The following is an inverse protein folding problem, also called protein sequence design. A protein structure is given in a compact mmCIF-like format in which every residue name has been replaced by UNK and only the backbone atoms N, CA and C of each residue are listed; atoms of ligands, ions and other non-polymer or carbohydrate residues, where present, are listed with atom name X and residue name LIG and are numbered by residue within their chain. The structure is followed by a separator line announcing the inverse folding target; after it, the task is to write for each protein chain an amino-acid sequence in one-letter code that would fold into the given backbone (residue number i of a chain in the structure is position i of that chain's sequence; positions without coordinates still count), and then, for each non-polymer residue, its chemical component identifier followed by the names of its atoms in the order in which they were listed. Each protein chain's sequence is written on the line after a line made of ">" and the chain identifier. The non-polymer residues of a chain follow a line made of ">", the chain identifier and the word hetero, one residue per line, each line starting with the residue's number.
data_IF_316668222592
#
_entry.id   IF_316668222592
#
_cell.length_a   1.000
_cell.length_b   1.000
_cell.length_c   1.000
_cell.angle_alpha   90.00
_cell.angle_beta   90.00
_cell.angle_gamma   90.00
#
_symmetry.space_group_name_H-M   'P 1'
#
loop_
_entity.id
_entity.type
_entity.pdbx_description
1 polymer ?
#
# COMPACT_ATOMS: atom_id res chain seq x y z
N UNK A 1 -33.04 51.50 33.90
CA UNK A 1 -32.03 52.68 33.46
C UNK A 1 -30.98 51.72 33.61
N UNK A 2 -30.29 51.30 32.39
CA UNK A 2 -29.66 52.65 31.05
C UNK A 2 -30.16 51.09 30.04
N UNK A 3 -30.13 51.45 29.08
CA UNK A 3 -30.38 50.57 27.62
C UNK A 3 -29.00 51.17 27.22
N UNK A 4 -28.20 50.10 26.17
CA UNK A 4 -27.44 50.57 25.23
C UNK A 4 -27.63 49.65 23.88
N UNK A 5 -28.02 50.08 23.01
CA UNK A 5 -27.50 50.01 21.42
C UNK A 5 -26.86 50.70 20.84
N UNK A 6 -25.96 49.94 19.92
CA UNK A 6 -25.93 50.21 18.51
C UNK A 6 -25.27 49.34 18.35
N UNK A 7 -25.18 48.76 16.70
CA UNK A 7 -25.34 49.28 15.62
C UNK A 7 -24.72 48.86 14.44
N UNK A 8 -25.20 47.66 13.27
CA UNK A 8 -24.80 47.14 12.27
C UNK A 8 -23.81 48.60 11.36
N UNK A 9 -22.76 47.29 11.11
CA UNK A 9 -21.89 48.36 9.73
C UNK A 9 -22.03 46.71 8.64
N UNK A 10 -22.49 47.16 7.52
CA UNK A 10 -22.33 46.19 6.75
C UNK A 10 -21.16 46.68 6.02
N UNK A 11 -20.63 45.75 5.14
CA UNK A 11 -19.14 45.79 4.18
C UNK A 11 -19.68 44.83 2.87
N UNK A 12 -20.09 45.38 1.64
CA UNK A 12 -20.15 44.45 0.91
C UNK A 12 -19.10 45.48 -0.17
N UNK A 13 -18.53 43.94 -0.76
CA UNK A 13 -17.71 44.29 -1.69
C UNK A 13 -17.54 42.49 -2.72
N UNK A 14 -17.92 42.96 -4.25
CA UNK A 14 -17.86 41.97 -5.23
C UNK A 14 -16.84 40.78 -5.97
N UNK A 15 -17.45 40.39 -6.21
CA UNK A 15 -16.37 39.02 -7.07
C UNK A 15 -17.15 38.82 -8.18
N UNK A 16 -16.48 38.89 -9.51
CA UNK A 16 -16.74 39.48 -10.43
C UNK A 16 -17.96 38.03 -11.04
N UNK A 17 -18.41 38.30 -12.19
CA UNK A 17 -19.31 37.83 -13.28
C UNK A 17 -18.31 37.44 -14.50
N UNK A 18 -17.64 35.99 -14.62
CA UNK A 18 -17.12 35.68 -15.54
C UNK A 18 -18.21 34.70 -16.93
N UNK A 19 -18.60 35.17 -17.89
CA UNK A 19 -19.86 35.02 -19.03
C UNK A 19 -19.44 34.28 -20.28
N UNK A 20 -19.73 33.51 -20.86
CA UNK A 20 -19.71 33.02 -21.88
C UNK A 20 -18.84 31.56 -22.83
N UNK A 21 -19.21 30.15 -22.66
CA UNK A 21 -19.91 29.72 -24.20
C UNK A 21 -18.99 29.66 -24.92
N UNK A 22 -18.53 28.30 -25.32
CA UNK A 22 -18.59 27.71 -27.16
C UNK A 22 -18.01 26.55 -26.89
N UNK A 23 -19.32 25.45 -26.83
CA UNK A 23 -19.82 24.74 -28.30
C UNK A 23 -19.09 24.32 -29.34
N UNK A 24 -19.34 23.41 -29.71
CA UNK A 24 -18.67 22.09 -30.63
C UNK A 24 -17.93 21.30 -30.14
N UNK A 25 -17.71 19.72 -30.78
CA UNK A 25 -19.06 19.40 -31.94
C UNK A 25 -18.84 17.80 -31.83
N UNK A 26 -19.62 16.86 -32.47
CA UNK A 26 -20.28 15.60 -32.68
C UNK A 26 -19.06 15.39 -33.53
N UNK A 27 -18.47 14.11 -33.70
CA UNK A 27 -17.79 13.20 -34.67
C UNK A 27 -17.45 11.86 -34.01
N UNK A 28 -18.68 10.61 -34.37
CA UNK A 28 -18.56 9.43 -34.89
C UNK A 28 -17.82 9.02 -35.72
N UNK A 29 -16.99 7.79 -35.42
CA UNK A 29 -16.13 6.80 -36.26
C UNK A 29 -16.20 5.88 -35.95
N UNK A 30 -16.31 4.47 -36.63
CA UNK A 30 -16.53 2.94 -35.73
C UNK A 30 -15.47 2.11 -36.34
N UNK A 31 -15.41 1.25 -35.43
CA UNK A 31 -13.87 0.27 -35.57
C UNK A 31 -13.64 -0.81 -36.98
N UNK A 32 -12.64 -0.72 -37.03
CA UNK A 32 -11.92 -1.69 -38.20
C UNK A 32 -11.64 -2.91 -37.71
N UNK A 33 -12.21 -3.85 -37.64
CA UNK A 33 -11.56 -5.62 -38.25
C UNK A 33 -10.31 -5.63 -38.90
N UNK A 34 -9.46 -6.97 -39.10
CA UNK A 34 -9.34 -7.93 -40.00
C UNK A 34 -8.60 -8.92 -39.03
N UNK A 35 -8.88 -9.97 -39.09
CA UNK A 35 -8.50 -11.30 -39.59
C UNK A 35 -7.31 -11.53 -40.19
N UNK A 36 -6.49 -12.61 -39.46
CA UNK A 36 -5.57 -14.13 -39.63
C UNK A 36 -5.42 -14.49 -41.36
N UNK A 37 -3.88 -14.64 -41.60
CA UNK A 37 -3.62 -15.68 -42.07
C UNK A 37 -2.56 -16.19 -41.55
N UNK A 38 -2.96 -17.80 -42.38
CA UNK A 38 -1.95 -19.29 -41.88
C UNK A 38 -0.68 -19.50 -42.63
N UNK A 39 -0.14 -20.29 -42.04
CA UNK A 39 0.83 -21.39 -42.61
C UNK A 39 2.41 -21.32 -42.65
N UNK A 40 2.93 -22.14 -42.74
CA UNK A 40 3.30 -23.65 -43.05
C UNK A 40 4.45 -24.40 -42.14
N UNK A 41 4.15 -25.59 -42.49
CA UNK A 41 4.91 -26.87 -41.69
C UNK A 41 6.52 -26.64 -42.38
N UNK A 42 7.57 -27.37 -41.43
CA UNK A 42 8.43 -27.61 -41.34
C UNK A 42 9.22 -28.60 -40.39
N UNK A 43 9.10 -29.78 -40.96
CA UNK A 43 9.81 -30.89 -40.70
C UNK A 43 11.18 -31.38 -40.97
N UNK A 44 11.85 -31.33 -40.37
CA UNK A 44 13.43 -32.11 -40.17
C UNK A 44 14.04 -32.89 -38.76
N UNK A 45 13.86 -34.41 -39.93
CA UNK A 45 14.83 -36.16 -38.53
C UNK A 45 15.93 -35.34 -38.96
N UNK A 46 16.54 -35.69 -38.17
CA UNK A 46 18.55 -36.60 -38.16
C UNK A 46 18.31 -37.33 -36.93
N UNK A 47 19.07 -38.84 -37.05
CA UNK A 47 19.27 -39.83 -36.77
C UNK A 47 20.64 -40.00 -35.60
N UNK A 48 20.18 -40.71 -34.94
CA UNK A 48 21.53 -40.79 -33.86
C UNK A 48 22.85 -41.89 -33.69
N UNK A 49 23.63 -41.92 -33.54
CA UNK A 49 24.84 -42.68 -33.75
C UNK A 49 25.42 -43.14 -32.63
N UNK A 50 25.21 -44.42 -31.92
CA UNK A 50 26.18 -45.20 -31.48
C UNK A 50 27.00 -45.68 -31.58
N UNK A 51 28.56 -45.64 -30.94
CA UNK A 51 29.91 -46.44 -30.88
C UNK A 51 30.23 -46.60 -29.32
N UNK A 52 29.78 -48.35 -29.02
CA UNK A 52 30.82 -49.37 -28.67
C UNK A 52 31.14 -48.80 -27.58
N UNK A 53 31.05 -49.56 -26.08
CA UNK A 53 31.87 -50.46 -25.33
C UNK A 53 33.73 -50.75 -25.07
N UNK A 54 34.45 -50.03 -24.43
CA UNK A 54 35.55 -50.73 -23.97
C UNK A 54 35.72 -50.73 -22.24
N UNK A 55 35.91 -52.35 -21.59
CA UNK A 55 35.37 -52.28 -20.58
C UNK A 55 37.28 -52.48 -19.84
N UNK A 56 37.00 -51.67 -18.82
CA UNK A 56 38.94 -51.49 -18.57
C UNK A 56 38.27 -51.82 -16.75
N UNK A 57 39.16 -52.76 -16.35
CA UNK A 57 39.04 -52.84 -14.26
C UNK A 57 40.61 -52.70 -14.16
N UNK A 58 40.53 -51.34 -13.25
CA UNK A 58 41.76 -50.84 -12.30
C UNK A 58 41.12 -50.58 -11.25
N UNK A 59 41.55 -50.95 -10.34
CA UNK A 59 41.41 -50.53 -8.81
C UNK A 59 41.87 -48.64 -8.12
N UNK A 60 41.08 -48.77 -7.07
CA UNK A 60 41.33 -47.21 -5.92
C UNK A 60 42.56 -46.63 -5.89
N UNK A 61 42.55 -45.20 -5.59
CA UNK A 61 42.67 -45.28 -4.13
C UNK A 61 41.64 -44.07 -3.66
N UNK A 62 40.56 -44.15 -2.78
CA UNK A 62 39.99 -43.74 -2.41
C UNK A 62 40.66 -42.37 -1.50
N UNK A 63 41.02 -41.44 -1.96
CA UNK A 63 41.16 -39.90 -1.16
C UNK A 63 39.95 -39.62 -0.92
N UNK A 64 39.94 -39.91 0.55
CA UNK A 64 38.69 -39.01 1.08
C UNK A 64 38.77 -37.41 1.14
N UNK A 65 37.97 -36.39 0.03
CA UNK A 65 38.00 -35.38 -0.40
C UNK A 65 36.91 -35.12 1.10
N UNK A 66 37.71 -34.71 2.15
CA UNK A 66 36.70 -34.05 3.53
C UNK A 66 36.48 -32.82 2.68
N UNK A 67 35.16 -32.85 2.11
CA UNK A 67 34.48 -31.31 2.37
C UNK A 67 34.07 -30.49 3.34
N UNK A 68 35.03 -29.81 3.98
CA UNK A 68 34.86 -28.92 5.00
C UNK A 68 33.83 -28.39 3.81
N UNK A 69 32.59 -28.34 4.55
CA UNK A 69 31.19 -27.55 4.00
C UNK A 69 31.78 -26.09 5.18
N UNK A 70 32.67 -25.55 4.43
CA UNK A 70 32.17 -23.91 4.55
C UNK A 70 31.25 -23.38 3.96
N UNK A 71 30.01 -23.42 4.87
CA UNK A 71 28.68 -22.84 5.18
C UNK A 71 28.80 -21.43 5.00
N UNK A 72 29.33 -20.91 4.01
CA UNK A 72 29.49 -19.39 4.17
C UNK A 72 28.88 -19.06 2.71
N UNK A 73 27.90 -19.11 2.23
CA UNK A 73 26.87 -18.77 1.51
C UNK A 73 26.00 -17.27 2.23
N UNK A 74 26.92 -16.35 2.60
CA UNK A 74 26.18 -15.56 3.64
C UNK A 74 25.76 -14.32 1.84
N UNK A 75 24.75 -14.62 1.36
CA UNK A 75 23.97 -13.87 0.60
C UNK A 75 24.78 -12.30 1.22
N UNK A 76 25.43 -11.47 0.41
CA UNK A 76 25.55 -9.87 0.98
C UNK A 76 24.46 -9.37 1.29
N UNK A 77 24.03 -8.91 2.46
CA UNK A 77 22.87 -7.95 2.92
C UNK A 77 22.36 -7.04 2.36
N UNK A 78 21.29 -6.41 2.43
CA UNK A 78 20.96 -5.57 1.69
C UNK A 78 21.16 -3.69 2.12
N UNK A 79 21.73 -2.83 1.27
CA UNK A 79 22.35 -1.61 1.50
C UNK A 79 20.86 -0.56 2.12
N UNK A 80 19.96 -1.22 1.97
CA UNK A 80 18.58 -0.54 2.51
C UNK A 80 17.49 -1.30 2.53
N UNK A 81 16.92 -1.26 3.63
CA UNK A 81 15.26 -1.76 3.35
C UNK A 81 14.65 -0.35 3.34
N UNK A 82 12.82 -0.45 2.12
CA UNK A 82 12.21 0.40 1.94
C UNK A 82 10.65 0.25 1.94
N UNK A 83 10.20 -0.01 3.45
CA UNK A 83 9.31 -0.29 3.67
C UNK A 83 7.72 0.36 3.21
N UNK A 84 6.81 -0.48 2.80
CA UNK A 84 5.59 0.34 2.09
C UNK A 84 4.89 0.81 3.99
N UNK A 85 4.16 1.92 4.35
CA UNK A 85 3.40 1.86 5.43
C UNK A 85 1.75 0.97 5.07
N UNK A 86 1.48 0.98 4.66
CA UNK A 86 -0.19 0.91 4.34
C UNK A 86 -0.10 -0.84 3.63
N UNK A 87 -0.63 -1.51 4.64
CA UNK A 87 -0.85 -3.10 4.57
C UNK A 87 0.98 -3.57 4.85
N UNK A 88 1.47 -2.79 5.45
CA UNK A 88 3.12 -3.58 5.20
C UNK A 88 3.61 -3.49 6.63
N UNK A 89 3.63 -2.05 7.48
CA UNK A 89 3.83 -1.93 8.78
C UNK A 89 2.78 -2.60 9.86
N UNK A 90 1.72 -1.48 9.04
CA UNK A 90 0.50 -2.11 10.05
C UNK A 90 -0.82 -2.44 8.62
N UNK A 91 -1.91 -3.16 9.11
CA UNK A 91 -3.07 -3.38 8.53
C UNK A 91 -3.94 -2.44 8.43
N UNK A 92 -3.57 -1.24 7.87
CA UNK A 92 -4.24 0.12 8.23
C UNK A 92 -5.90 -0.37 8.05
N UNK A 93 -6.33 -0.65 6.71
CA UNK A 93 -7.44 -1.27 6.47
C UNK A 93 -8.46 -1.62 7.50
N UNK A 94 -7.78 -3.23 7.72
CA UNK A 94 -8.37 -4.08 8.37
C UNK A 94 -8.42 -3.93 9.86
N UNK A 95 -7.26 -3.15 10.18
CA UNK A 95 -7.49 -3.02 11.94
C UNK A 95 -7.26 -1.79 12.14
N UNK A 96 -7.29 -0.83 11.64
CA UNK A 96 -7.06 0.90 11.34
C UNK A 96 -8.63 1.39 11.11
N UNK A 97 -8.75 1.55 9.85
CA UNK A 97 -9.88 2.14 9.00
C UNK A 97 -11.04 1.93 9.51
N UNK A 98 -11.15 0.02 9.55
CA UNK A 98 -12.42 -0.36 9.40
C UNK A 98 -13.31 0.20 11.25
N UNK A 99 -12.00 -0.20 12.13
CA UNK A 99 -12.58 -0.55 13.47
C UNK A 99 -12.80 1.25 13.49
N UNK A 100 -12.17 2.19 13.04
CA UNK A 100 -12.96 3.39 13.18
C UNK A 100 -13.58 3.96 12.50
N UNK A 101 -13.79 3.64 11.85
CA UNK A 101 -15.37 3.35 11.10
C UNK A 101 -16.97 2.92 11.92
N UNK A 102 -16.36 1.62 12.56
CA UNK A 102 -17.43 1.21 13.49
C UNK A 102 -17.72 1.69 15.20
N UNK A 103 -16.13 2.24 15.23
CA UNK A 103 -16.31 3.15 16.38
C UNK A 103 -17.34 4.18 16.08
N UNK A 104 -17.02 5.22 14.98
CA UNK A 104 -17.48 6.27 14.81
C UNK A 104 -18.95 5.59 14.30
N UNK A 105 -19.36 4.85 14.09
CA UNK A 105 -21.23 4.31 13.71
C UNK A 105 -21.43 4.28 15.32
N UNK A 106 -20.65 3.09 15.88
CA UNK A 106 -21.41 3.43 17.92
C UNK A 106 -21.68 4.58 18.32
N UNK A 107 -20.77 5.25 18.39
CA UNK A 107 -20.89 6.27 18.80
C UNK A 107 -22.25 7.63 18.47
N UNK A 108 -22.21 7.10 17.13
CA UNK A 108 -23.24 8.00 16.87
C UNK A 108 -24.72 7.06 16.72
N UNK A 109 -24.58 5.92 17.54
CA UNK A 109 -25.53 4.95 17.77
C UNK A 109 -26.61 4.46 16.77
N UNK A 110 -26.07 4.14 15.32
CA UNK A 110 -26.46 3.75 14.55
C UNK A 110 -26.68 2.22 13.63
N UNK A 111 -26.37 1.59 15.03
CA UNK A 111 -26.81 -0.17 14.75
C UNK A 111 -25.98 -0.60 13.92
N UNK A 112 -24.99 -0.01 13.28
CA UNK A 112 -24.31 -0.57 11.84
C UNK A 112 -22.76 -1.05 12.39
N UNK A 113 -22.16 -2.14 11.48
CA UNK A 113 -20.64 -2.91 11.79
C UNK A 113 -20.73 -3.11 10.88
N UNK A 114 -19.54 -3.15 10.10
CA UNK A 114 -18.49 -3.24 9.10
C UNK A 114 -17.65 -4.37 9.93
N UNK A 115 -18.10 -5.85 9.08
CA UNK A 115 -16.51 -7.06 9.75
C UNK A 115 -15.80 -6.90 8.59
N UNK A 116 -14.87 -7.69 8.81
CA UNK A 116 -13.65 -7.59 7.65
C UNK A 116 -13.72 -8.14 6.59
N UNK A 117 -15.13 -9.29 5.82
CA UNK A 117 -15.82 -9.10 5.23
C UNK A 117 -16.31 -8.82 4.29
N UNK A 118 -17.03 -7.75 4.38
CA UNK A 118 -18.24 -6.80 4.40
C UNK A 118 -17.15 -5.49 4.10
N UNK A 119 -16.22 -5.17 4.91
CA UNK A 119 -15.55 -4.46 4.80
C UNK A 119 -14.55 -4.56 3.74
N UNK A 120 -13.25 -5.26 3.01
CA UNK A 120 -13.17 -6.09 1.85
C UNK A 120 -14.59 -5.49 0.71
N UNK A 121 -14.98 -6.46 0.68
CA UNK A 121 -16.33 -5.73 -0.88
C UNK A 121 -16.06 -4.21 -0.40
N UNK A 122 -16.31 -3.20 0.56
CA UNK A 122 -16.71 -2.46 0.36
C UNK A 122 -14.96 -1.71 0.03
N UNK A 123 -14.27 -2.11 0.33
CA UNK A 123 -12.97 -1.54 -0.40
C UNK A 123 -12.69 -0.79 -1.63
N UNK A 124 -13.64 -2.18 -2.59
CA UNK A 124 -13.82 -1.81 -3.68
C UNK A 124 -14.62 -0.80 -4.20
N UNK A 125 -14.92 0.15 -3.42
CA UNK A 125 -15.43 1.25 -3.24
C UNK A 125 -14.63 2.65 -3.08
N UNK A 126 -14.07 3.42 -3.73
CA UNK A 126 -13.12 4.36 -3.82
C UNK A 126 -13.75 5.11 -2.60
N UNK A 127 -13.18 5.71 -1.67
CA UNK A 127 -13.42 7.01 -0.53
C UNK A 127 -13.97 6.59 0.18
N UNK A 128 -13.38 7.13 1.35
CA UNK A 128 -14.31 6.16 2.93
C UNK A 128 -16.15 7.43 2.42
N UNK A 129 -16.25 8.55 1.97
CA UNK A 129 -17.64 9.19 1.97
C UNK A 129 -18.46 8.08 0.99
N UNK A 130 -17.54 8.21 0.31
CA UNK A 130 -18.36 7.39 -1.32
C UNK A 130 -19.13 5.80 -0.39
N UNK A 131 -18.04 5.58 0.05
CA UNK A 131 -18.19 3.71 0.66
C UNK A 131 -19.30 4.02 1.67
N UNK A 132 -19.29 4.74 2.25
CA UNK A 132 -20.69 5.04 3.61
C UNK A 132 -22.00 5.25 2.83
N UNK A 133 -21.82 6.24 1.86
CA UNK A 133 -23.15 6.75 0.93
C UNK A 133 -23.19 5.81 0.21
N UNK A 134 -22.68 4.79 -0.21
CA UNK A 134 -22.99 3.72 -1.18
C UNK A 134 -23.62 2.53 -0.21
N UNK A 135 -23.42 2.23 0.68
CA UNK A 135 -22.95 1.09 1.85
C UNK A 135 -24.63 1.61 2.19
N UNK A 136 -25.34 2.84 3.02
CA UNK A 136 -26.43 3.28 3.45
C UNK A 136 -27.26 3.48 2.22
N UNK A 137 -26.99 3.58 0.74
CA UNK A 137 -28.19 3.33 -0.31
C UNK A 137 -28.35 2.61 -1.07
N UNK A 138 -27.29 1.36 -0.61
CA UNK A 138 -27.73 0.15 -0.18
C UNK A 138 -28.66 -0.85 0.57
N UNK A 139 -28.41 -0.99 2.04
CA UNK A 139 -28.87 -1.50 2.58
C UNK A 139 -30.02 -0.63 3.42
N UNK A 140 -30.16 0.34 2.96
CA UNK A 140 -31.17 1.50 3.77
C UNK A 140 -29.93 2.73 4.82
N UNK A 141 -30.66 3.77 4.96
CA UNK A 141 -29.93 4.60 5.73
C UNK A 141 -30.87 4.38 7.15
N UNK A 142 -29.85 4.54 7.94
CA UNK A 142 -29.83 4.83 9.66
C UNK A 142 -31.20 5.40 10.02
N UNK A 143 -31.94 4.98 11.19
CA UNK A 143 -33.47 5.97 11.18
C UNK A 143 -33.07 7.11 11.95
N UNK A 144 -31.53 7.71 12.11
CA UNK A 144 -31.06 8.62 12.92
C UNK A 144 -30.46 9.93 11.68
N UNK A 145 -30.44 9.61 10.30
CA UNK A 145 -29.98 9.86 9.70
C UNK A 145 -31.11 10.82 8.77
N UNK A 146 -30.16 11.80 7.76
CA UNK A 146 -31.56 13.00 7.83
C UNK A 146 -31.96 12.13 6.15
N UNK A 147 -33.41 12.89 6.22
CA UNK A 147 -34.11 12.50 5.14
C UNK A 147 -33.37 12.90 3.56
N UNK A 148 -33.73 14.43 3.34
CA UNK A 148 -32.93 15.07 2.95
C UNK A 148 -31.43 14.63 1.46
N UNK A 149 -30.83 14.77 0.68
CA UNK A 149 -29.92 15.07 -0.07
C UNK A 149 -28.67 15.18 0.20
N UNK A 150 -28.82 16.56 0.56
CA UNK A 150 -28.33 17.49 0.96
C UNK A 150 -27.92 17.32 2.61
N UNK A 151 -28.71 17.39 3.31
CA UNK A 151 -28.33 16.91 4.62
C UNK A 151 -27.73 15.37 5.02
N UNK A 152 -28.26 14.85 4.07
CA UNK A 152 -27.54 12.96 4.10
C UNK A 152 -25.88 13.68 3.75
N UNK A 153 -25.59 14.44 2.84
CA UNK A 153 -24.17 15.10 2.23
C UNK A 153 -23.41 15.11 3.63
N UNK A 154 -24.36 15.97 4.31
CA UNK A 154 -23.51 16.71 5.80
C UNK A 154 -23.23 16.06 6.55
N UNK A 155 -23.94 15.33 6.41
CA UNK A 155 -23.97 13.85 7.56
C UNK A 155 -23.00 12.98 7.49
N UNK A 156 -22.91 12.27 6.12
CA UNK A 156 -21.60 11.24 5.97
C UNK A 156 -19.92 12.56 6.19
N UNK A 157 -19.93 13.78 5.39
CA UNK A 157 -19.05 14.04 5.93
C UNK A 157 -18.56 14.68 7.11
N UNK A 158 -19.84 14.91 8.00
CA UNK A 158 -19.40 14.35 9.76
C UNK A 158 -18.92 13.19 10.16
N UNK A 159 -19.71 12.19 10.00
CA UNK A 159 -19.17 10.98 9.86
C UNK A 159 -17.93 10.72 10.01
N UNK A 160 -17.45 11.32 8.33
CA UNK A 160 -16.20 10.71 8.10
C UNK A 160 -14.99 11.49 8.78
N UNK A 161 -15.09 13.23 8.91
CA UNK A 161 -14.16 13.51 9.90
C UNK A 161 -13.91 13.28 11.25
N UNK A 162 -15.48 12.69 11.74
CA UNK A 162 -15.29 11.93 13.45
C UNK A 162 -14.22 10.76 13.44
N UNK A 163 -14.58 9.62 12.05
CA UNK A 163 -13.82 8.49 12.11
C UNK A 163 -12.37 8.87 11.59
N UNK A 164 -11.86 10.14 11.10
CA UNK A 164 -10.86 10.32 10.59
C UNK A 164 -9.77 11.09 11.76
N UNK A 165 -11.08 11.39 12.94
CA UNK A 165 -10.18 11.77 14.41
C UNK A 165 -9.70 10.68 14.94
N UNK A 166 -10.28 9.78 15.38
CA UNK A 166 -10.59 8.69 15.71
C UNK A 166 -9.42 7.50 15.28
N UNK A 167 -9.27 7.25 13.62
CA UNK A 167 -8.02 6.79 13.21
C UNK A 167 -6.90 7.25 13.78
N UNK A 168 -6.38 8.88 13.76
CA UNK A 168 -5.34 9.21 14.41
C UNK A 168 -5.20 8.90 16.30
N UNK A 169 -6.10 9.06 16.52
CA UNK A 169 -6.28 8.29 18.12
C UNK A 169 -5.83 6.93 18.35
N UNK A 170 -6.29 6.08 17.37
CA UNK A 170 -6.21 4.89 17.52
C UNK A 170 -4.34 4.67 17.38
N UNK A 171 -4.09 5.27 16.75
CA UNK A 171 -2.19 5.54 16.58
C UNK A 171 -1.50 6.16 17.53
N UNK A 172 -2.08 6.90 17.97
CA UNK A 172 -1.45 7.90 19.18
C UNK A 172 -1.27 7.09 20.23
N UNK A 173 -2.39 6.67 20.00
CA UNK A 173 -2.96 5.64 21.80
C UNK A 173 -2.25 4.27 22.07
N UNK A 174 -1.76 3.64 20.39
CA UNK A 174 -0.82 2.73 20.42
C UNK A 174 -1.65 1.56 20.29
N UNK A 175 -2.78 1.39 19.54
CA UNK A 175 -3.93 0.45 19.74
C UNK A 175 -4.20 -0.23 18.22
N UNK A 176 -3.24 0.35 17.39
CA UNK A 176 -3.24 -0.03 15.73
C UNK A 176 -1.90 -0.90 16.46
N UNK A 177 -1.54 -2.15 15.74
CA UNK A 177 -0.65 -3.02 16.04
C UNK A 177 -0.39 -2.98 14.86
N UNK A 178 1.16 -3.26 15.00
CA UNK A 178 2.36 -3.37 13.77
C UNK A 178 2.23 -4.81 13.28
N UNK A 179 2.39 -5.35 11.79
CA UNK A 179 2.26 -6.59 11.51
C UNK A 179 3.59 -7.46 11.88
N UNK A 180 3.52 -8.76 12.46
CA UNK A 180 4.09 -9.50 13.33
C UNK A 180 5.47 -9.54 12.16
N UNK A 181 6.62 -9.29 13.20
CA UNK A 181 7.93 -9.55 12.74
C UNK A 181 8.45 -8.26 12.28
N UNK A 182 7.36 -7.33 11.67
CA UNK A 182 8.05 -5.75 11.55
C UNK A 182 8.91 -5.51 12.31
N UNK A 183 8.62 -5.12 13.35
CA UNK A 183 9.58 -4.57 14.39
C UNK A 183 10.88 -4.94 14.16
N UNK A 184 11.26 -6.54 15.07
CA UNK A 184 12.15 -7.69 14.80
C UNK A 184 12.91 -6.77 13.66
N UNK A 185 12.51 -7.34 12.65
CA UNK A 185 12.96 -6.58 11.00
C UNK A 185 13.83 -5.90 11.13
N UNK A 186 13.50 -4.59 11.56
CA UNK A 186 13.58 -3.24 11.48
C UNK A 186 14.80 -3.27 12.81
N UNK A 187 14.58 -3.63 13.76
CA UNK A 187 15.85 -3.91 14.55
C UNK A 187 17.16 -4.63 14.26
N UNK A 188 16.86 -5.76 13.48
CA UNK A 188 17.52 -6.62 12.90
C UNK A 188 18.59 -5.70 11.88
N UNK A 189 17.64 -5.08 10.67
CA UNK A 189 18.45 -4.04 10.04
C UNK A 189 19.64 -3.04 10.67
N UNK A 190 19.05 -2.46 11.37
CA UNK A 190 20.03 -1.34 12.72
C UNK A 190 21.26 -2.00 13.15
N UNK A 191 21.13 -3.54 13.58
CA UNK A 191 21.76 -4.11 14.07
C UNK A 191 23.25 -4.14 12.92
N UNK A 192 22.30 -4.79 11.70
CA UNK A 192 23.68 -4.80 10.73
C UNK A 192 24.28 -3.68 9.54
N UNK A 193 23.84 -2.52 10.22
CA UNK A 193 24.52 -1.32 9.79
C UNK A 193 23.26 -0.80 8.16
N UNK A 194 22.16 -1.96 7.85
CA UNK A 194 21.64 -1.58 7.20
C UNK A 194 20.27 -0.39 7.29
N UNK A 195 20.37 0.45 5.96
CA UNK A 195 19.79 1.40 6.44
C UNK A 195 17.92 1.31 6.19
N UNK A 196 17.07 2.11 7.10
CA UNK A 196 15.61 1.88 6.96
C UNK A 196 14.85 2.98 6.26
N UNK A 197 13.83 2.70 5.38
CA UNK A 197 12.81 3.70 5.29
C UNK A 197 11.60 3.77 4.98
N UNK A 198 11.04 4.25 5.31
CA UNK A 198 9.16 4.20 4.83
C UNK A 198 9.12 5.25 3.31
N UNK A 199 8.24 4.22 2.47
CA UNK A 199 7.85 5.03 1.13
C UNK A 199 6.52 4.70 0.84
N UNK A 200 5.30 5.64 1.01
CA UNK A 200 3.69 5.43 0.63
C UNK A 200 3.09 6.58 0.16
N UNK A 201 2.10 5.88 -0.44
CA UNK A 201 1.76 7.24 -1.05
C UNK A 201 0.40 7.87 -0.16
N UNK A 202 0.31 7.83 1.20
CA UNK A 202 -0.33 8.13 2.41
C UNK A 202 0.08 9.35 2.44
N UNK A 203 -0.55 10.03 3.44
CA UNK A 203 -0.08 11.36 3.92
C UNK A 203 1.04 11.74 4.77
N UNK A 204 1.75 12.39 4.74
CA UNK A 204 2.82 12.23 6.23
C UNK A 204 2.71 12.39 7.16
N UNK A 205 1.50 13.22 7.68
CA UNK A 205 1.26 13.32 9.14
C UNK A 205 0.99 11.39 9.61
N UNK A 206 -0.06 10.76 8.77
CA UNK A 206 -0.36 9.54 9.34
C UNK A 206 0.63 8.32 9.20
N UNK A 207 1.72 8.40 8.36
CA UNK A 207 2.84 7.44 7.73
C UNK A 207 3.87 8.46 9.52
N UNK A 208 4.07 9.45 9.74
CA UNK A 208 5.12 9.85 10.75
C UNK A 208 4.38 9.15 11.89
N UNK A 209 3.10 9.66 12.39
CA UNK A 209 2.48 8.98 13.46
C UNK A 209 2.54 7.84 14.01
N UNK A 210 2.56 6.56 12.66
CA UNK A 210 2.69 5.13 12.45
C UNK A 210 4.05 4.76 13.41
N UNK A 211 5.28 5.73 12.28
CA UNK A 211 6.21 5.55 12.47
C UNK A 211 6.49 5.56 13.97
N UNK A 212 6.48 7.19 14.76
CA UNK A 212 6.55 7.39 15.99
C UNK A 212 6.66 6.57 16.92
N UNK A 213 4.68 6.42 16.62
CA UNK A 213 4.15 5.95 17.95
C UNK A 213 4.23 4.39 17.83
N UNK A 214 4.12 3.81 17.11
CA UNK A 214 3.96 2.45 16.47
C UNK A 214 5.40 1.45 16.59
N UNK A 215 6.12 2.15 15.80
CA UNK A 215 7.48 1.47 15.77
C UNK A 215 8.48 2.18 17.02
N UNK A 216 8.02 3.16 17.42
CA UNK A 216 8.45 4.12 18.67
C UNK A 216 9.70 5.29 19.03
N UNK A 217 9.99 6.30 19.27
CA UNK A 217 10.83 7.20 19.18
C UNK A 217 12.56 7.00 18.70
N UNK A 218 12.91 6.13 19.25
CA UNK A 218 14.28 5.59 18.78
C UNK A 218 13.82 4.87 17.20
N UNK A 219 13.24 4.22 17.30
CA UNK A 219 13.39 3.66 15.57
C UNK A 219 13.19 5.01 14.72
N UNK A 220 12.24 5.28 15.06
CA UNK A 220 11.80 6.78 14.34
C UNK A 220 12.74 7.60 13.90
N UNK A 221 13.52 7.84 14.16
CA UNK A 221 14.56 9.32 14.53
C UNK A 221 15.78 8.55 13.68
N UNK A 222 15.88 7.02 13.30
CA UNK A 222 16.95 6.55 12.38
C UNK A 222 16.27 6.20 11.21
N UNK A 223 14.62 6.50 10.84
CA UNK A 223 14.19 5.67 9.82
C UNK A 223 13.70 6.84 8.54
N UNK A 224 13.90 7.25 7.37
CA UNK A 224 13.83 8.48 6.82
C UNK A 224 12.07 8.15 6.01
N UNK A 225 11.75 8.86 6.14
CA UNK A 225 10.21 8.61 5.75
C UNK A 225 9.95 9.61 4.49
N UNK A 226 9.32 8.94 3.20
CA UNK A 226 9.03 10.06 2.37
C UNK A 226 7.63 9.25 1.93
N UNK A 227 6.83 10.24 2.03
CA UNK A 227 5.42 10.09 1.85
C UNK A 227 4.59 11.27 1.22
N UNK A 228 2.97 10.92 0.88
CA UNK A 228 2.60 11.66 0.05
C UNK A 228 2.78 12.21 -1.33
N UNK A 229 3.08 13.82 -1.28
CA UNK A 229 3.16 14.43 -2.90
C UNK A 229 4.22 14.96 -2.88
N UNK A 230 5.41 14.22 -1.41
CA UNK A 230 7.17 14.36 -2.23
C UNK A 230 7.61 14.03 -3.61
N UNK A 231 6.70 13.70 -4.20
CA UNK A 231 6.67 13.02 -5.50
C UNK A 231 5.85 13.42 -6.69
N UNK A 232 5.78 13.82 -7.53
CA UNK A 232 4.55 14.27 -8.46
C UNK A 232 3.68 13.10 -9.31
N UNK A 233 4.48 12.06 -9.06
CA UNK A 233 3.77 10.28 -9.79
C UNK A 233 3.50 9.64 -8.93
N UNK A 234 2.34 8.96 -8.17
CA UNK A 234 2.31 8.05 -7.10
C UNK A 234 2.77 6.58 -7.78
N UNK A 235 2.93 5.56 -7.07
CA UNK A 235 2.94 4.00 -6.86
C UNK A 235 1.37 4.12 -7.88
N UNK A 236 1.81 3.27 -8.62
CA UNK A 236 2.51 2.09 -9.17
C UNK A 236 4.25 2.89 -10.07
N UNK A 237 4.02 4.11 -9.84
CA UNK A 237 5.52 4.70 -10.52
C UNK A 237 6.18 4.54 -9.42
N UNK A 238 7.29 4.41 -10.30
CA UNK A 238 8.34 3.94 -8.84
C UNK A 238 9.43 5.33 -8.45
N UNK A 239 9.28 6.23 -8.84
CA UNK A 239 9.71 7.81 -8.23
C UNK A 239 9.57 7.98 -6.85
N UNK A 240 8.78 7.56 -6.01
CA UNK A 240 9.04 7.22 -4.37
C UNK A 240 10.28 7.14 -3.86
N UNK A 241 10.75 5.38 -4.45
CA UNK A 241 11.76 4.46 -3.81
C UNK A 241 12.73 4.71 -4.99
N UNK A 242 12.53 5.83 -6.46
CA UNK A 242 13.95 6.23 -6.47
C UNK A 242 14.50 7.77 -5.67
N UNK A 243 13.53 8.15 -5.34
CA UNK A 243 13.81 9.40 -4.60
C UNK A 243 14.25 8.79 -2.93
N UNK A 244 13.68 7.92 -2.37
CA UNK A 244 14.26 7.41 -1.16
C UNK A 244 15.91 6.83 -1.64
N UNK A 245 16.06 5.78 -2.26
CA UNK A 245 17.31 5.53 -2.90
C UNK A 245 18.19 6.34 -2.86
N UNK A 246 18.29 7.72 -3.85
CA UNK A 246 18.72 8.52 -4.02
C UNK A 246 19.43 9.28 -2.68
N UNK A 247 18.27 10.02 -1.75
CA UNK A 247 18.40 10.31 -0.91
C UNK A 247 19.50 9.49 0.22
N UNK A 248 19.01 7.96 0.70
CA UNK A 248 20.01 7.08 1.10
C UNK A 248 21.39 7.03 0.96
N UNK A 249 21.76 7.11 -0.12
CA UNK A 249 23.12 7.27 -1.24
C UNK A 249 23.09 5.71 -1.74
N UNK A 250 21.72 5.14 -1.60
CA UNK A 250 22.14 3.28 -2.16
C UNK A 250 21.40 3.09 -3.87
N UNK A 251 22.12 2.06 -4.59
CA UNK A 251 21.95 2.04 -6.15
C UNK A 251 20.92 1.25 -5.85
N UNK A 252 20.17 2.33 -6.97
CA UNK A 252 18.38 1.46 -7.16
C UNK A 252 18.33 0.18 -8.46
N UNK A 253 19.64 -0.06 -9.24
CA UNK A 253 19.98 -0.80 -9.99
C UNK A 253 19.47 -2.23 -9.64
N UNK A 254 19.54 -2.62 -8.00
CA UNK A 254 19.25 -3.96 -7.92
C UNK A 254 18.13 -3.81 -7.35
N UNK A 255 17.36 -4.28 -8.30
CA UNK A 255 15.69 -4.40 -7.87
C UNK A 255 15.54 -6.13 -8.09
N UNK A 256 14.84 -6.22 -7.27
CA UNK A 256 14.16 -7.73 -7.07
C UNK A 256 12.35 -7.51 -7.55
N UNK A 257 12.29 -8.01 -8.22
CA UNK A 257 10.65 -8.70 -8.74
C UNK A 257 10.97 -10.14 -8.87
N UNK A 258 11.00 -10.87 -7.81
CA UNK A 258 10.59 -12.16 -7.59
C UNK A 258 11.89 -13.22 -8.19
N UNK A 259 12.66 -13.60 -6.51
CA UNK A 259 13.43 -14.40 -6.55
C UNK A 259 14.83 -14.37 -7.45
N UNK A 260 15.60 -14.60 -6.57
CA UNK A 260 16.90 -14.82 -6.66
C UNK A 260 18.27 -13.24 -6.47
N UNK A 261 18.29 -12.99 -5.62
CA UNK A 261 19.75 -11.53 -5.40
C UNK A 261 19.63 -10.37 -5.99
N UNK A 262 19.14 -9.28 -4.56
CA UNK A 262 19.05 -8.13 -4.84
C UNK A 262 19.08 -7.05 -2.94
N UNK A 263 19.90 -6.28 -3.06
CA UNK A 263 19.71 -6.04 -1.78
C UNK A 263 19.48 -4.37 -1.30
N UNK A 264 17.61 -4.58 -2.03
CA UNK A 264 17.02 -3.73 -1.26
C UNK A 264 15.41 -4.61 -1.59
N UNK A 265 14.49 -4.55 0.17
CA UNK A 265 13.59 -5.49 -0.33
C UNK A 265 12.49 -4.43 -0.72
N UNK A 266 11.59 -4.41 -1.50
CA UNK A 266 10.62 -3.50 -1.08
C UNK A 266 9.13 -4.63 -0.76
N UNK A 267 8.76 -4.41 0.36
CA UNK A 267 7.67 -5.67 0.26
C UNK A 267 6.35 -5.32 -0.25
N UNK A 268 6.08 -6.23 -1.47
CA UNK A 268 5.30 -6.19 -2.01
C UNK A 268 4.10 -6.42 -1.36
N UNK A 269 3.09 -5.48 -1.53
CA UNK A 269 1.28 -5.77 -1.13
C UNK A 269 0.84 -6.47 -1.78
N UNK A 270 1.90 -7.28 -2.76
CA UNK A 270 0.62 -8.65 -3.56
C UNK A 270 1.42 -10.20 -3.13
N UNK A 271 2.00 -10.13 -2.14
CA UNK A 271 2.19 -11.55 -1.38
C UNK A 271 1.40 -11.70 -0.20
N UNK A 272 0.32 -12.05 -0.13
CA UNK A 272 -0.79 -12.17 0.64
C UNK A 272 -0.70 -13.97 0.09
N UNK A 273 -0.47 -14.93 -0.76
CA UNK A 273 -0.66 -15.71 -1.18
C UNK A 273 0.65 -16.69 -1.50
N UNK A 274 1.07 -17.55 -0.41
CA UNK A 274 2.24 -18.16 -0.26
C UNK A 274 2.96 -18.58 0.22
N UNK A 275 2.14 -18.84 2.06
CA UNK A 275 2.93 -19.84 3.09
C UNK A 275 1.78 -20.54 3.97
N UNK A 276 1.10 -21.39 3.26
CA UNK A 276 0.17 -22.73 3.91
C UNK A 276 0.88 -23.83 3.03
N UNK A 277 2.12 -23.78 3.06
CA UNK A 277 2.78 -25.15 2.40
C UNK A 277 3.98 -25.62 2.80
N UNK A 278 4.34 -25.05 3.97
CA UNK A 278 5.38 -26.17 4.59
C UNK A 278 4.51 -26.44 6.17
N UNK A 279 4.06 -27.10 6.37
CA UNK A 279 4.01 -27.91 7.86
C UNK A 279 3.18 -29.21 7.44
N UNK A 280 3.47 -29.85 6.80
CA UNK A 280 3.23 -31.27 6.55
C UNK A 280 5.02 -32.37 6.29
#
# INVERSE_FOLDING_TARGET
>A
MASISLSLATISSSKALLSHQKTSSIASLKPHDKTLSHSILGTSLIRPTTLTTTRGKASSPTTKITCSASSSSSSPLPSALLFDCDGVLVDTEKDGHRISFNDTFNEKGLGVTWDVDLYGELLKIGGGKERMTAYFNKTGWPEKAPKSEEERKEFIASLHKRKTELFMALIEKKLLPLRPGVAKLVDQAFAEGVKVAVCSTSNEKAVSAIVSFLLGPERAEKIKIFAGDVVPRKKPDPAIYNLAAITLGVDPSRYCNGDTRANIVYDLSHYTTMTNSVAG
#
